data_IF_160810556300
#
_entry.id   IF_160810556300
#
_cell.length_a   1.000
_cell.length_b   1.000
_cell.length_c   1.000
_cell.angle_alpha   90.00
_cell.angle_beta   90.00
_cell.angle_gamma   90.00
#
_symmetry.space_group_name_H-M   'P 1'
#
loop_
_entity.id
_entity.type
_entity.pdbx_description
1 polymer ?
#
# COMPACT_ATOMS: atom_id res chain seq x y z
N UNK A 1 -0.12 16.68 -17.73
CA UNK A 1 -0.83 16.06 -16.61
C UNK A 1 0.07 15.62 -15.78
N UNK A 2 -0.56 16.01 -14.66
CA UNK A 2 0.58 15.95 -13.09
C UNK A 2 0.01 14.05 -12.68
N UNK A 3 1.39 13.75 -12.54
CA UNK A 3 1.38 12.03 -12.50
C UNK A 3 1.57 11.99 -10.82
N UNK A 4 1.33 12.91 -10.09
CA UNK A 4 1.02 12.70 -8.58
C UNK A 4 0.61 11.64 -8.37
N UNK A 5 -0.61 11.39 -8.58
CA UNK A 5 -1.60 10.38 -7.58
C UNK A 5 -1.32 9.16 -7.93
N UNK A 6 -0.86 8.45 -9.14
CA UNK A 6 -0.10 7.31 -9.47
C UNK A 6 1.68 7.35 -8.67
N UNK A 7 2.75 8.18 -9.16
CA UNK A 7 3.67 8.13 -8.16
C UNK A 7 3.41 8.39 -6.63
N UNK A 8 2.72 8.83 -5.91
CA UNK A 8 2.05 8.17 -4.76
C UNK A 8 2.00 7.07 -4.63
N UNK A 9 0.90 6.29 -5.16
CA UNK A 9 0.18 5.09 -4.89
C UNK A 9 1.71 3.77 -5.34
N UNK A 10 2.33 4.27 -6.64
CA UNK A 10 3.53 3.22 -6.15
C UNK A 10 4.29 3.39 -5.40
N UNK A 11 4.71 4.61 -4.61
CA UNK A 11 5.52 4.81 -3.50
C UNK A 11 4.48 3.72 -2.06
N UNK A 12 3.55 3.78 -1.92
CA UNK A 12 2.87 3.05 -1.37
C UNK A 12 3.04 1.85 -1.26
N UNK A 13 2.97 1.07 -2.76
CA UNK A 13 2.99 -0.05 -2.97
C UNK A 13 4.70 -0.85 -2.63
N UNK A 14 5.53 0.24 -2.86
CA UNK A 14 7.07 -0.42 -2.61
C UNK A 14 6.99 -0.63 -1.03
N UNK A 15 6.54 0.56 -0.21
CA UNK A 15 6.37 0.48 1.02
C UNK A 15 5.65 -1.17 1.69
N UNK A 16 4.22 -1.23 0.67
CA UNK A 16 3.50 -2.36 1.12
C UNK A 16 4.60 -3.72 0.48
N UNK A 17 5.35 -3.68 0.24
CA UNK A 17 5.99 -4.65 -0.50
C UNK A 17 7.50 -4.91 0.53
N UNK A 18 8.05 -4.11 1.22
CA UNK A 18 8.98 -4.02 2.01
C UNK A 18 8.67 -4.81 3.30
N UNK A 19 6.91 -4.20 3.47
CA UNK A 19 6.56 -4.62 4.69
C UNK A 19 6.33 -6.23 4.76
N UNK A 20 5.54 -6.79 3.75
CA UNK A 20 5.53 -8.39 3.65
C UNK A 20 6.85 -8.82 3.20
N UNK A 21 8.09 -8.11 2.99
CA UNK A 21 9.23 -9.30 3.02
C UNK A 21 9.92 -9.17 4.58
N UNK A 22 9.29 -8.01 5.33
CA UNK A 22 9.47 -8.05 6.77
C UNK A 22 8.88 -8.82 7.77
N UNK A 23 7.52 -8.87 7.40
CA UNK A 23 6.12 -10.15 7.72
C UNK A 23 7.52 -11.52 7.79
N UNK A 24 7.37 -12.07 6.24
CA UNK A 24 8.23 -13.08 5.84
C UNK A 24 9.04 -13.56 6.70
N UNK A 25 9.92 -12.38 6.84
CA UNK A 25 11.55 -12.70 7.54
C UNK A 25 10.95 -12.87 9.52
N UNK A 26 9.77 -12.26 9.87
CA UNK A 26 9.72 -12.57 11.28
C UNK A 26 9.35 -13.75 11.40
N UNK A 27 8.23 -14.10 10.12
CA UNK A 27 7.67 -15.68 10.49
C UNK A 27 8.53 -16.70 10.13
N UNK A 28 9.43 -16.48 9.59
CA UNK A 28 10.48 -17.58 9.07
C UNK A 28 11.23 -17.10 10.62
N UNK A 29 11.92 -16.57 11.77
CA UNK A 29 12.83 -16.18 12.61
C UNK A 29 11.26 -17.36 14.09
N UNK A 30 9.82 -16.85 13.85
CA UNK A 30 9.46 -17.30 14.69
C UNK A 30 9.25 -19.16 14.73
N UNK A 31 10.09 -19.68 13.98
CA UNK A 31 9.93 -20.87 14.08
C UNK A 31 10.89 -21.89 14.24
N UNK A 32 12.08 -20.91 15.09
CA UNK A 32 13.76 -21.00 15.44
C UNK A 32 12.86 -20.47 16.70
N UNK A 33 12.36 -19.48 16.90
CA UNK A 33 12.49 -19.25 18.28
C UNK A 33 11.76 -19.80 19.92
N UNK A 34 13.22 -19.47 20.49
CA UNK A 34 12.89 -19.31 21.90
C UNK A 34 10.96 -19.47 22.92
N UNK A 35 10.33 -20.11 23.64
CA UNK A 35 9.62 -19.60 23.64
C UNK A 35 8.94 -18.32 24.78
N UNK A 36 10.52 -17.46 24.79
CA UNK A 36 10.08 -16.54 25.52
C UNK A 36 9.88 -15.15 24.93
N UNK A 37 10.55 -15.57 23.60
CA UNK A 37 10.00 -14.67 22.23
C UNK A 37 9.27 -14.31 21.31
N UNK A 38 8.63 -15.68 20.99
CA UNK A 38 7.27 -16.01 20.38
C UNK A 38 6.29 -14.82 20.75
N UNK A 39 5.98 -14.40 21.97
CA UNK A 39 4.72 -13.69 21.74
C UNK A 39 4.71 -12.01 21.31
N UNK A 40 6.96 -11.74 21.64
CA UNK A 40 6.92 -10.56 20.95
C UNK A 40 6.85 -10.84 18.98
N UNK A 41 7.22 -11.55 18.69
CA UNK A 41 7.41 -11.40 17.28
C UNK A 41 6.01 -11.76 16.89
N UNK A 42 5.26 -12.28 17.14
CA UNK A 42 3.78 -12.90 16.80
C UNK A 42 3.09 -11.20 17.23
N UNK A 43 3.21 -10.60 18.07
CA UNK A 43 2.86 -8.92 18.13
C UNK A 43 3.89 -8.50 17.21
N UNK A 44 4.99 -8.28 16.97
CA UNK A 44 5.44 -7.28 15.66
C UNK A 44 4.81 -7.88 14.52
N UNK A 45 4.87 -9.19 14.14
CA UNK A 45 3.85 -9.61 13.11
C UNK A 45 3.09 -9.17 12.49
N UNK A 46 2.04 -9.14 13.62
CA UNK A 46 0.34 -8.59 13.69
C UNK A 46 0.34 -7.19 13.57
N UNK A 47 1.56 -6.43 13.95
CA UNK A 47 1.76 -4.56 13.88
C UNK A 47 1.81 -4.92 12.34
N UNK A 48 2.91 -5.38 11.88
CA UNK A 48 3.72 -5.15 10.77
C UNK A 48 1.85 -5.69 9.47
N UNK A 49 1.38 -6.46 9.85
CA UNK A 49 0.45 -7.03 8.87
C UNK A 49 -0.67 -5.95 8.83
N UNK A 50 -1.05 -5.29 9.95
CA UNK A 50 -1.85 -4.15 9.93
C UNK A 50 -1.13 -2.80 9.05
N UNK A 51 -0.15 -2.31 9.32
CA UNK A 51 0.63 -1.69 8.60
C UNK A 51 0.32 -1.62 7.30
N UNK A 52 0.48 -3.17 6.78
CA UNK A 52 0.83 -3.47 5.20
C UNK A 52 -0.58 -3.32 4.74
N UNK A 53 -1.51 -3.79 5.78
CA UNK A 53 -3.38 -4.12 5.05
C UNK A 53 -3.33 -1.55 4.78
N UNK A 54 -3.35 -1.02 6.04
CA UNK A 54 -3.41 0.03 5.59
C UNK A 54 -2.58 1.22 4.84
N UNK A 55 -1.44 0.66 4.42
CA UNK A 55 -0.77 1.17 3.32
C UNK A 55 -1.04 0.58 1.73
N UNK A 56 -1.73 -0.41 1.70
CA UNK A 56 -2.01 -1.14 0.58
C UNK A 56 -3.55 -0.13 0.00
N UNK A 57 -4.44 -0.35 1.42
CA UNK A 57 -5.52 1.14 0.77
C UNK A 57 -5.21 2.28 0.61
N UNK A 58 -4.47 3.35 0.87
CA UNK A 58 -3.79 4.45 0.64
C UNK A 58 -3.33 4.81 -0.89
N UNK A 59 -2.59 3.16 -1.29
CA UNK A 59 -2.64 3.49 -2.67
C UNK A 59 -3.18 2.81 -3.64
N UNK A 60 -4.69 2.02 -3.40
CA UNK A 60 -5.61 2.02 -4.04
C UNK A 60 -6.58 2.75 -3.95
N UNK A 61 -6.76 4.05 -2.41
CA UNK A 61 -7.66 5.35 -2.73
C UNK A 61 -6.72 5.96 -3.66
N UNK A 62 -5.13 6.61 -3.75
CA UNK A 62 -4.95 7.08 -4.81
C UNK A 62 -5.13 6.91 -6.17
N UNK A 63 -4.95 5.31 -6.40
CA UNK A 63 -5.49 5.05 -7.65
C UNK A 63 -6.54 5.52 -8.28
N UNK A 64 -7.86 5.43 -7.23
CA UNK A 64 -9.06 5.90 -7.39
C UNK A 64 -9.38 7.37 -7.69
N UNK A 65 -8.35 8.37 -6.77
CA UNK A 65 -8.15 9.69 -7.27
C UNK A 65 -7.82 9.77 -8.57
N UNK A 66 -6.72 9.22 -9.18
CA UNK A 66 -6.33 9.25 -10.23
C UNK A 66 -6.98 8.59 -11.54
N UNK A 67 -7.50 8.03 -11.44
CA UNK A 67 -9.16 7.23 -12.28
C UNK A 67 -10.22 8.71 -12.41
N UNK A 68 -10.52 8.91 -11.09
CA UNK A 68 -11.56 10.38 -10.95
C UNK A 68 -10.93 11.28 -11.54
N UNK A 69 -10.18 11.69 -11.35
CA UNK A 69 -9.10 12.86 -12.41
C UNK A 69 -8.87 12.57 -13.69
N UNK A 70 -8.92 11.35 -14.16
CA UNK A 70 -8.90 11.36 -15.36
C UNK A 70 -10.39 11.40 -16.43
N UNK A 71 -10.58 10.52 -15.70
CA UNK A 71 -12.64 10.70 -16.19
C UNK A 71 -12.89 12.53 -16.02
N UNK A 72 -12.70 12.86 -15.50
CA UNK A 72 -13.10 14.45 -15.13
C UNK A 72 -12.17 15.01 -16.62
N UNK A 73 -11.34 14.60 -16.37
CA UNK A 73 -10.74 15.60 -18.09
C UNK A 73 -11.14 15.04 -19.21
N UNK A 74 -11.55 14.23 -19.70
CA UNK A 74 -12.23 13.10 -20.86
C UNK A 74 -13.74 13.70 -20.79
N UNK A 75 -14.55 14.28 -19.72
CA UNK A 75 -15.29 14.10 -20.05
C UNK A 75 -15.74 15.97 -20.27
N UNK A 76 -14.51 16.71 -19.79
CA UNK A 76 -14.90 18.62 -20.43
C UNK A 76 -13.96 18.86 -21.47
N UNK A 77 -13.39 17.47 -22.46
CA UNK A 77 -13.15 17.65 -23.76
C UNK A 77 -14.14 17.56 -24.75
N UNK A 78 -15.52 17.09 -24.28
CA UNK A 78 -16.69 16.72 -25.29
C UNK A 78 -17.48 17.66 -25.50
N UNK A 79 -17.63 19.26 -25.00
CA UNK A 79 -18.44 20.36 -24.87
C UNK A 79 -16.91 21.74 -25.49
N UNK A 80 -16.86 21.64 -26.94
CA UNK A 80 -16.35 22.79 -27.29
C UNK A 80 -17.48 23.09 -28.43
N UNK A 81 -18.42 23.64 -28.41
CA UNK A 81 -18.89 24.37 -29.38
C UNK A 81 -18.78 24.64 -30.76
N UNK A 82 -18.63 24.33 -31.56
CA UNK A 82 -17.62 25.32 -32.98
C UNK A 82 -18.57 26.34 -33.19
#
# INVERSE_FOLDING_TARGET
MSNYFQEWAQKYDNSAAILKNSIQTLEQKLKIAPPEELSRINYDISVLKAMRRDTTEIAEELRKKHRHEMERLNETTITIPQ
#
